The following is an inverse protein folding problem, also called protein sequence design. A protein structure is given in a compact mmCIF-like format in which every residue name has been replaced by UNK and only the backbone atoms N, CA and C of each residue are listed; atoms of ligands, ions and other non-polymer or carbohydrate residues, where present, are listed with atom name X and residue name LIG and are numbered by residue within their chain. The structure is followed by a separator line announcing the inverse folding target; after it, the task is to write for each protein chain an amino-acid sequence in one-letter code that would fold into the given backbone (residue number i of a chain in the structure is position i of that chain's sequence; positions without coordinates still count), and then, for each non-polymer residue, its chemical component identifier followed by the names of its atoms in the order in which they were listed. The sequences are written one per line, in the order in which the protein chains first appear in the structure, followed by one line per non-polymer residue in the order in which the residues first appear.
data_IF_788285775863
#
_entry.id   IF_788285775863
#
_cell.length_a   1.000
_cell.length_b   1.000
_cell.length_c   1.000
_cell.angle_alpha   90.00
_cell.angle_beta   90.00
_cell.angle_gamma   90.00
#
_symmetry.space_group_name_H-M   'P 1'
#
loop_
_entity.id
_entity.type
_entity.pdbx_description
1 polymer ?
#
# COMPACT_ATOMS: atom_id res chain seq x y z
N UNK A 1 -2.71 25.03 1.36
CA UNK A 1 -3.56 25.91 0.36
C UNK A 1 -3.60 25.48 -1.27
N UNK A 2 -2.20 24.40 -1.36
CA UNK A 2 -1.89 23.92 -2.54
C UNK A 2 -1.91 22.67 -3.18
N UNK A 3 -2.29 21.74 -1.81
CA UNK A 3 -2.21 19.99 -2.11
C UNK A 3 -3.52 19.52 -2.40
N UNK A 4 -4.85 20.43 -2.47
CA UNK A 4 -6.60 20.15 -2.27
C UNK A 4 -6.87 19.69 -3.74
N UNK A 5 -6.06 19.89 -5.10
CA UNK A 5 -6.34 19.41 -6.29
C UNK A 5 -5.92 18.32 -6.53
N UNK A 6 -4.69 18.56 -5.77
CA UNK A 6 -4.09 16.84 -6.27
C UNK A 6 -4.77 15.38 -5.33
N UNK A 7 -5.63 15.66 -4.71
CA UNK A 7 -6.28 14.60 -4.04
C UNK A 7 -7.79 14.92 -4.31
N UNK A 8 -7.92 15.64 -4.81
CA UNK A 8 -9.28 15.95 -5.59
C UNK A 8 -10.07 14.52 -5.61
N UNK A 9 -9.30 13.75 -6.74
CA UNK A 9 -9.86 12.71 -7.69
C UNK A 9 -10.35 11.63 -6.67
N UNK A 10 -9.76 11.57 -5.14
CA UNK A 10 -9.78 10.71 -4.35
C UNK A 10 -11.01 10.95 -2.98
N UNK A 11 -10.92 12.48 -2.64
CA UNK A 11 -11.84 12.93 -2.17
C UNK A 11 -13.31 12.87 -2.52
N UNK A 12 -13.62 12.78 -3.99
CA UNK A 12 -15.08 12.78 -4.94
C UNK A 12 -15.76 11.30 -5.05
N UNK A 13 -14.61 10.10 -4.44
CA UNK A 13 -14.75 8.50 -4.66
C UNK A 13 -14.76 7.90 -3.02
N UNK A 14 -14.49 8.97 -2.12
CA UNK A 14 -14.02 8.39 -0.49
C UNK A 14 -15.35 8.25 0.15
N UNK A 15 -16.31 7.34 0.38
CA UNK A 15 -17.01 8.10 1.48
C UNK A 15 -16.75 8.35 2.82
N UNK A 16 -15.28 7.72 3.45
CA UNK A 16 -14.56 8.00 4.58
C UNK A 16 -12.99 8.56 4.74
N UNK A 17 -12.30 9.41 5.29
CA UNK A 17 -11.16 9.68 5.54
C UNK A 17 -10.76 9.01 6.61
N UNK A 18 -9.67 8.47 6.89
CA UNK A 18 -9.61 8.43 8.30
C UNK A 18 -7.66 9.03 8.36
N UNK A 19 -7.67 9.42 9.78
CA UNK A 19 -6.40 10.25 9.97
C UNK A 19 -5.86 8.83 11.27
N UNK A 20 -4.79 8.56 10.90
CA UNK A 20 -3.97 7.68 11.29
C UNK A 20 -2.57 7.58 12.07
N UNK A 21 -2.04 6.83 12.93
CA UNK A 21 -0.45 7.20 12.87
C UNK A 21 -0.18 5.59 12.64
N UNK A 22 1.21 5.55 12.02
CA UNK A 22 1.77 4.77 11.33
C UNK A 22 2.58 4.20 13.13
N UNK A 23 2.95 3.27 12.62
CA UNK A 23 3.49 2.55 13.48
C UNK A 23 5.23 2.95 13.49
N UNK A 24 5.90 2.70 14.86
CA UNK A 24 7.13 2.67 14.76
C UNK A 24 8.23 1.81 14.86
N UNK A 25 9.45 1.98 13.71
CA UNK A 25 9.36 3.14 13.20
C UNK A 25 8.86 3.02 11.81
N UNK A 26 8.18 4.23 11.18
CA UNK A 26 7.65 4.46 10.41
C UNK A 26 8.57 3.81 8.40
N UNK A 27 8.45 2.67 8.93
CA UNK A 27 9.37 1.68 7.18
C UNK A 27 8.44 1.09 6.89
N UNK A 28 8.79 0.50 5.61
CA UNK A 28 7.51 -0.09 4.64
C UNK A 28 7.09 -1.62 5.11
N UNK A 29 8.16 -2.58 5.71
CA UNK A 29 8.26 -3.80 6.12
C UNK A 29 7.79 -3.83 7.39
N UNK A 30 8.06 -2.85 8.49
CA UNK A 30 7.32 -2.76 9.72
C UNK A 30 6.04 -2.70 10.16
N UNK A 31 5.33 -1.36 9.39
CA UNK A 31 4.23 -1.01 8.65
C UNK A 31 3.66 -1.81 7.85
N UNK A 32 3.58 -2.66 7.04
CA UNK A 32 2.74 -4.17 6.68
C UNK A 32 2.93 -4.85 7.18
N UNK A 33 4.28 -5.26 8.29
CA UNK A 33 3.86 -6.44 8.99
C UNK A 33 2.49 -5.94 10.25
N UNK A 34 2.01 -5.03 10.70
CA UNK A 34 1.43 -4.56 11.52
C UNK A 34 -0.21 -4.21 10.67
N UNK A 35 -0.22 -3.45 9.28
CA UNK A 35 -1.28 -3.91 8.84
C UNK A 35 -1.90 -4.74 8.70
N UNK A 36 -1.30 -5.92 8.53
CA UNK A 36 -1.66 -7.36 8.03
C UNK A 36 -1.54 -8.21 9.18
N UNK A 37 -1.14 -7.90 10.39
CA UNK A 37 -1.31 -8.97 11.63
C UNK A 37 -1.99 -8.37 13.18
N UNK A 38 -1.83 -6.90 12.33
CA UNK A 38 -2.59 -5.96 13.43
C UNK A 38 -1.79 -6.00 14.80
N UNK A 39 -0.85 -6.43 14.47
CA UNK A 39 0.48 -6.62 15.86
C UNK A 39 1.29 -5.26 16.13
N UNK A 40 1.85 -4.98 16.66
CA UNK A 40 2.73 -4.04 17.10
C UNK A 40 4.52 -4.29 16.42
N UNK A 41 5.29 -3.58 16.28
CA UNK A 41 7.01 -3.92 15.51
C UNK A 41 7.27 -5.19 16.28
N UNK A 42 6.91 -4.96 18.16
CA UNK A 42 7.69 -5.07 18.95
C UNK A 42 7.19 -6.63 19.37
N UNK A 43 5.78 -7.22 18.94
CA UNK A 43 5.55 -8.07 18.84
C UNK A 43 5.30 -8.97 17.32
N UNK A 44 5.29 -8.61 16.33
CA UNK A 44 5.78 -9.35 15.41
C UNK A 44 7.27 -9.22 14.57
N UNK A 45 8.09 -8.29 15.48
CA UNK A 45 9.92 -8.74 15.52
C UNK A 45 10.04 -7.74 14.49
N UNK A 46 9.52 -6.96 13.38
CA UNK A 46 10.22 -6.53 12.48
C UNK A 46 10.25 -4.99 12.96
N UNK A 47 11.58 -4.43 13.09
CA UNK A 47 11.74 -3.25 14.04
C UNK A 47 12.80 -2.38 13.27
N UNK A 48 12.82 -2.75 11.99
CA UNK A 48 13.46 -1.80 11.36
C UNK A 48 13.83 -2.20 9.20
N UNK A 49 14.25 -1.59 8.63
CA UNK A 49 14.13 -1.72 7.70
C UNK A 49 15.08 -2.93 6.82
N UNK A 50 14.18 -4.31 7.04
CA UNK A 50 14.41 -5.70 7.15
C UNK A 50 13.54 -6.45 6.73
N UNK A 51 13.57 -7.25 5.90
CA UNK A 51 12.66 -8.02 5.16
C UNK A 51 12.49 -9.51 5.56
N UNK A 52 12.56 -10.09 6.79
CA UNK A 52 12.66 -11.15 7.05
C UNK A 52 11.03 -11.80 6.61
N UNK A 53 10.76 -13.06 6.52
CA UNK A 53 9.30 -14.02 6.29
C UNK A 53 9.10 -14.00 7.76
N UNK A 54 8.04 -13.21 7.96
CA UNK A 54 7.05 -13.09 8.94
C UNK A 54 6.41 -14.41 9.17
N UNK A 55 6.89 -14.75 10.83
CA UNK A 55 5.98 -15.91 11.35
C UNK A 55 4.93 -15.85 12.13
N UNK A 56 4.05 -14.46 12.38
CA UNK A 56 3.32 -14.36 13.28
C UNK A 56 1.80 -14.56 12.18
N UNK A 57 0.30 -15.31 13.01
CA UNK A 57 -0.12 -14.86 12.31
C UNK A 57 -0.96 -13.39 11.79
N UNK A 58 -1.41 -13.65 10.26
CA UNK A 58 -1.88 -12.35 9.70
C UNK A 58 -3.47 -12.86 8.90
N UNK A 59 -4.07 -11.29 8.40
CA UNK A 59 -5.13 -11.90 7.78
C UNK A 59 -4.94 -13.03 6.62
N UNK A 60 -3.74 -12.80 5.76
CA UNK A 60 -3.09 -13.70 4.41
C UNK A 60 -3.15 -15.78 5.04
N UNK A 61 -3.19 -15.36 6.11
CA UNK A 61 -3.57 -17.08 7.27
C UNK A 61 -4.77 -16.90 7.57
N UNK A 62 -5.53 -16.23 7.74
CA UNK A 62 -6.97 -16.48 8.08
C UNK A 62 -8.28 -16.83 7.33
N UNK A 63 -7.66 -15.52 5.81
CA UNK A 63 -8.59 -16.14 4.95
C UNK A 63 -8.79 -17.79 4.14
N UNK A 64 -7.69 -18.02 4.20
CA UNK A 64 -7.41 -19.62 3.94
C UNK A 64 -8.17 -20.34 4.30
N UNK A 65 -8.29 -19.60 5.82
CA UNK A 65 -9.01 -20.94 6.85
C UNK A 65 -10.19 -21.00 6.92
N UNK A 66 -10.54 -19.32 6.25
CA UNK A 66 -12.03 -19.49 6.00
C UNK A 66 -12.55 -19.63 4.54
N UNK A 67 -11.68 -20.34 3.69
CA UNK A 67 -12.46 -20.92 2.93
C UNK A 67 -12.06 -19.32 1.73
N UNK A 68 -11.68 -17.93 2.29
CA UNK A 68 -11.64 -17.17 1.08
C UNK A 68 -10.17 -17.32 0.73
N UNK A 69 -10.11 -15.78 -1.10
CA UNK A 69 -8.57 -16.57 -1.22
C UNK A 69 -8.67 -14.81 -1.48
N UNK A 70 -7.11 -14.54 -1.03
CA UNK A 70 -6.30 -13.26 -1.39
C UNK A 70 -5.41 -13.26 -2.63
N UNK A 71 -5.04 -12.10 -2.52
CA UNK A 71 -3.91 -12.07 -3.87
C UNK A 71 -2.97 -11.08 -3.37
N UNK A 72 -2.00 -10.90 -3.71
CA UNK A 72 -1.28 -9.73 -3.52
C UNK A 72 -0.19 -9.58 -5.21
N UNK A 73 -0.27 -8.62 -5.01
CA UNK A 73 0.30 -7.64 -6.78
C UNK A 73 1.68 -6.85 -5.90
N UNK A 74 2.18 -7.43 -6.50
CA UNK A 74 4.08 -6.10 -6.26
C UNK A 74 4.57 -6.22 -7.30
N UNK A 75 5.99 -4.83 -6.97
CA UNK A 75 6.79 -5.03 -8.18
C UNK A 75 8.15 -6.32 -6.89
N UNK A 76 8.83 -6.45 -8.12
CA UNK A 76 10.00 -7.64 -7.65
C UNK A 76 10.74 -7.58 -6.28
N UNK A 77 10.81 -7.69 -5.67
CA UNK A 77 11.61 -7.44 -4.06
C UNK A 77 11.06 -6.19 -3.17
N UNK A 78 10.22 -5.84 -3.34
CA UNK A 78 9.08 -4.85 -2.50
C UNK A 78 8.93 -5.91 -1.24
N UNK A 79 8.76 -4.85 0.03
CA UNK A 79 8.55 -5.87 1.23
C UNK A 79 7.43 -6.88 1.23
N UNK A 80 6.20 -6.17 0.71
CA UNK A 80 5.41 -7.03 0.93
C UNK A 80 4.91 -8.53 -0.07
N UNK A 81 5.67 -8.51 -0.97
CA UNK A 81 6.30 -9.49 -1.59
C UNK A 81 7.57 -10.80 -1.18
N UNK A 82 8.44 -10.31 0.30
CA UNK A 82 9.09 -10.55 0.76
C UNK A 82 8.56 -11.22 2.40
N UNK A 83 7.93 -10.51 2.84
CA UNK A 83 7.78 -10.73 4.08
C UNK A 83 6.85 -11.43 4.35
N UNK A 84 5.82 -12.07 3.11
CA UNK A 84 4.62 -12.57 3.18
C UNK A 84 4.80 -13.81 2.46
N UNK A 85 5.93 -14.09 2.09
CA UNK A 85 6.24 -15.71 1.18
C UNK A 85 5.63 -16.96 2.31
N UNK A 86 5.41 -17.61 1.80
CA UNK A 86 5.14 -19.05 1.88
C UNK A 86 3.45 -19.40 2.87
N UNK A 87 2.89 -18.06 2.27
CA UNK A 87 1.32 -18.15 2.87
C UNK A 87 0.66 -18.73 1.85
N UNK A 88 -1.04 -18.91 2.01
CA UNK A 88 -1.87 -19.74 0.96
C UNK A 88 -2.67 -18.67 0.10
N UNK A 89 -1.90 -17.93 -0.54
CA UNK A 89 -2.47 -16.83 -1.50
C UNK A 89 -1.85 -16.76 -3.03
N UNK A 90 -2.19 -15.92 -3.42
CA UNK A 90 -2.06 -15.51 -4.85
C UNK A 90 -1.02 -14.93 -4.95
N UNK A 91 -0.01 -14.85 -5.30
CA UNK A 91 1.37 -14.21 -5.63
C UNK A 91 1.42 -14.13 -7.46
N UNK A 92 1.17 -12.05 -7.61
CA UNK A 92 0.97 -11.70 -8.68
C UNK A 92 2.64 -10.85 -8.71
N UNK A 93 3.65 -11.24 -8.86
CA UNK A 93 4.93 -10.14 -8.78
C UNK A 93 5.61 -9.92 -10.85
N UNK A 94 5.77 -8.91 -10.62
CA UNK A 94 5.96 -8.20 -11.77
C UNK A 94 7.03 -7.39 -11.92
N UNK A 95 8.04 -7.04 -12.71
CA UNK A 95 9.17 -6.10 -12.94
C UNK A 95 8.81 -4.63 -13.13
N UNK A 96 7.43 -4.52 -13.36
CA UNK A 96 7.11 -3.19 -13.27
C UNK A 96 5.54 -2.65 -12.84
N UNK A 97 5.59 -1.56 -12.35
CA UNK A 97 4.05 -0.71 -11.66
C UNK A 97 3.11 -1.35 -13.14
N UNK A 98 3.06 -0.60 -13.97
CA UNK A 98 1.84 -0.74 -15.01
C UNK A 98 1.63 -2.29 -14.72
N UNK A 99 2.10 -3.40 -15.17
CA UNK A 99 1.92 -4.87 -14.94
C UNK A 99 1.06 -5.47 -13.63
N UNK A 100 1.97 -4.65 -12.87
CA UNK A 100 0.62 -5.08 -11.57
C UNK A 100 -0.35 -4.26 -11.38
N UNK A 101 -0.67 -2.77 -11.81
CA UNK A 101 -2.11 -2.46 -11.93
C UNK A 101 -3.04 -2.91 -12.97
N UNK A 102 -2.21 -3.57 -14.03
CA UNK A 102 -3.25 -4.48 -15.24
C UNK A 102 -3.06 -5.51 -14.68
N UNK A 103 -2.44 -6.50 -13.73
CA UNK A 103 -3.14 -7.55 -13.07
C UNK A 103 -4.02 -7.24 -12.24
N UNK A 104 -4.36 -6.08 -11.28
CA UNK A 104 -5.28 -6.14 -10.14
C UNK A 104 -6.67 -5.41 -10.98
N UNK A 105 -6.74 -5.16 -12.11
CA UNK A 105 -7.79 -4.74 -13.09
C UNK A 105 -8.29 -6.59 -13.31
N UNK A 106 -7.34 -7.02 -13.88
CA UNK A 106 -7.54 -8.32 -14.40
C UNK A 106 -8.69 -9.37 -13.42
N UNK A 107 -7.98 -9.33 -12.20
CA UNK A 107 -8.25 -9.77 -10.86
C UNK A 107 -9.44 -9.57 -10.62
N UNK A 108 -10.12 -8.24 -10.72
CA UNK A 108 -11.17 -7.67 -10.58
C UNK A 108 -12.04 -7.98 -11.29
N UNK A 109 -11.62 -8.41 -12.53
CA UNK A 109 -12.57 -8.68 -13.82
C UNK A 109 -12.80 -10.42 -13.56
N UNK A 110 -11.89 -10.78 -13.12
CA UNK A 110 -11.79 -12.09 -12.94
C UNK A 110 -13.00 -12.68 -11.55
N UNK A 111 -13.38 -11.78 -11.20
CA UNK A 111 -14.27 -12.06 -9.45
C UNK A 111 -14.04 -13.30 -9.07
N UNK A 112 -12.36 -13.43 -8.92
CA UNK A 112 -12.09 -14.71 -7.85
C UNK A 112 -11.50 -14.33 -6.25
N UNK A 113 -11.35 -13.49 -5.73
CA UNK A 113 -10.56 -13.14 -4.89
C UNK A 113 -11.36 -12.14 -4.01
N UNK A 114 -10.92 -12.67 -2.49
CA UNK A 114 -12.27 -12.21 -1.49
C UNK A 114 -11.38 -10.68 -1.03
N UNK A 115 -10.06 -10.73 -1.12
CA UNK A 115 -8.82 -9.71 -0.86
C UNK A 115 -7.87 -9.68 -1.74
N UNK A 116 -7.78 -8.37 -2.18
CA UNK A 116 -6.61 -7.75 -3.36
C UNK A 116 -5.98 -6.98 -3.22
N UNK A 117 -4.37 -6.97 -2.81
CA UNK A 117 -3.80 -6.21 -2.40
C UNK A 117 -3.08 -5.56 -3.61
N UNK A 118 -2.89 -4.54 -4.09
CA UNK A 118 -1.84 -3.94 -4.65
C UNK A 118 -0.73 -2.84 -4.09
N UNK A 119 0.28 -2.90 -4.58
CA UNK A 119 1.25 -2.16 -3.96
C UNK A 119 1.82 -1.35 -4.96
N UNK A 120 2.16 -0.32 -4.96
CA UNK A 120 2.79 1.08 -5.54
C UNK A 120 3.95 1.37 -4.70
N UNK A 121 4.86 1.53 -4.71
CA UNK A 121 5.99 1.82 -4.44
C UNK A 121 6.73 3.02 -5.15
N UNK A 122 6.62 3.36 -6.06
CA UNK A 122 6.79 4.15 -7.61
C UNK A 122 7.03 5.71 -6.63
N UNK A 123 6.12 6.15 -5.61
CA UNK A 123 6.28 7.37 -5.18
C UNK A 123 7.33 7.73 -4.21
N UNK A 124 7.65 6.28 -3.48
CA UNK A 124 8.31 6.60 -2.43
C UNK A 124 9.40 6.59 -3.13
N UNK A 125 10.07 5.78 -4.14
CA UNK A 125 11.24 5.57 -5.00
C UNK A 125 11.25 6.92 -5.43
N UNK A 126 11.01 7.67 -5.68
CA UNK A 126 10.93 9.14 -6.26
C UNK A 126 11.71 10.06 -5.47
N UNK A 127 10.38 9.90 -3.92
CA UNK A 127 10.69 10.54 -2.73
C UNK A 127 12.41 10.50 -2.25
N UNK A 128 12.50 9.15 -2.42
CA UNK A 128 13.84 8.84 -1.59
C UNK A 128 15.29 10.10 -2.58
N UNK A 129 14.66 9.73 -4.30
CA UNK A 129 15.83 10.43 -5.41
C UNK A 129 15.79 12.26 -4.84
N UNK A 130 14.57 12.60 -4.82
CA UNK A 130 14.76 14.50 -5.10
C UNK A 130 14.01 15.07 -4.03
N UNK A 131 13.06 14.25 -3.04
CA UNK A 131 12.36 15.22 -2.26
C UNK A 131 11.04 14.70 -2.01
N UNK A 132 10.20 14.83 -1.36
CA UNK A 132 8.53 14.22 -1.22
C UNK A 132 7.99 15.26 -2.47
N UNK A 133 8.42 16.08 -2.60
CA UNK A 133 7.62 17.81 -3.42
C UNK A 133 7.89 17.81 -4.82
N UNK A 134 9.29 17.23 -5.18
CA UNK A 134 9.84 17.37 -6.46
C UNK A 134 8.95 16.72 -7.61
N UNK A 135 8.80 17.45 -8.83
CA UNK A 135 7.86 17.37 -10.08
C UNK A 135 7.37 15.33 -10.14
N UNK A 136 8.60 14.96 -10.46
CA UNK A 136 8.34 13.51 -10.45
C UNK A 136 8.18 12.58 -9.35
N UNK A 137 8.31 12.79 -8.07
CA UNK A 137 7.28 11.98 -6.72
C UNK A 137 6.32 12.49 -6.96
N UNK A 138 5.57 14.14 -7.15
CA UNK A 138 4.51 14.20 -7.41
C UNK A 138 3.76 13.56 -8.57
N UNK A 139 4.62 13.30 -9.23
CA UNK A 139 3.79 12.90 -11.02
C UNK A 139 3.61 11.10 -10.18
N UNK A 140 4.52 10.54 -9.72
CA UNK A 140 4.08 9.13 -9.16
C UNK A 140 2.76 9.04 -8.38
N UNK A 141 2.81 10.29 -7.42
CA UNK A 141 1.66 10.58 -6.57
C UNK A 141 0.56 10.24 -7.30
N UNK A 142 0.53 11.31 -8.45
CA UNK A 142 -1.00 11.25 -9.31
C UNK A 142 -1.06 9.94 -10.31
N UNK A 143 0.34 9.48 -10.48
CA UNK A 143 0.10 8.11 -10.86
C UNK A 143 -0.76 6.68 -10.24
N UNK A 144 -0.62 6.97 -9.09
CA UNK A 144 -1.02 6.55 -8.10
C UNK A 144 -2.57 6.58 -7.40
N UNK A 145 -2.99 7.62 -7.47
CA UNK A 145 -4.30 8.24 -7.24
C UNK A 145 -5.10 8.05 -8.60
N UNK A 146 -4.65 8.04 -9.84
CA UNK A 146 -5.50 7.81 -10.93
C UNK A 146 -5.73 5.81 -10.91
N UNK A 147 -4.60 5.43 -10.38
CA UNK A 147 -4.71 3.75 -10.31
C UNK A 147 -5.49 3.55 -9.62
N UNK A 148 -5.94 4.27 -7.98
CA UNK A 148 -7.17 4.05 -7.45
C UNK A 148 -8.61 4.04 -7.97
N UNK A 149 -8.20 5.44 -8.94
CA UNK A 149 -9.36 5.63 -9.26
C UNK A 149 -10.02 4.60 -10.59
N UNK A 150 -9.19 4.53 -11.04
CA UNK A 150 -9.56 3.41 -12.45
C UNK A 150 -10.13 1.71 -11.64
N UNK A 151 -9.20 1.57 -10.68
CA UNK A 151 -9.70 0.54 -9.43
C UNK A 151 -11.06 0.87 -9.03
N UNK A 152 -11.49 1.52 -8.64
CA UNK A 152 -12.55 2.10 -8.08
C UNK A 152 -13.65 1.94 -9.26
N UNK A 153 -13.49 2.77 -10.36
CA UNK A 153 -14.63 2.67 -11.30
C UNK A 153 -15.27 1.33 -11.99
N UNK A 154 -13.56 0.18 -11.83
CA UNK A 154 -13.84 -1.06 -12.46
C UNK A 154 -14.89 -1.96 -11.33
N UNK A 155 -14.40 -1.77 -9.92
CA UNK A 155 -15.12 -2.27 -8.82
C UNK A 155 -16.98 -1.93 -8.81
N UNK A 156 -16.69 -0.92 -9.06
CA UNK A 156 -18.62 -0.26 -9.00
C UNK A 156 -19.10 -1.06 -10.27
N UNK A 157 -18.81 -1.12 -11.33
CA UNK A 157 -18.95 -1.93 -12.86
C UNK A 157 -18.69 -3.87 -13.00
N UNK A 158 -18.09 -4.50 -11.59
CA UNK A 158 -18.06 -5.51 -11.81
C UNK A 158 -18.74 -5.95 -11.14
N UNK A 159 -18.48 -5.42 -9.73
CA UNK A 159 -18.81 -5.91 -8.30
C UNK A 159 -19.65 -5.48 -7.53
N UNK A 160 -20.80 -4.75 -8.54
CA UNK A 160 -21.82 -4.19 -8.49
C UNK A 160 -22.90 -4.84 -7.02
N UNK A 161 -22.97 -6.16 -6.86
CA UNK A 161 -23.67 -7.06 -6.14
C UNK A 161 -22.23 -7.43 -4.75
N UNK A 162 -21.57 -7.01 -4.63
CA UNK A 162 -20.55 -7.35 -3.39
C UNK A 162 -21.05 -6.40 -2.49
N UNK A 163 -20.67 -6.50 -1.48
CA UNK A 163 -20.20 -5.42 -0.23
C UNK A 163 -19.03 -5.69 -0.29
N UNK A 164 -18.39 -4.46 -0.78
CA UNK A 164 -17.14 -4.60 -1.45
C UNK A 164 -16.29 -3.09 -0.56
N UNK A 165 -14.78 -2.90 -0.09
CA UNK A 165 -14.24 -2.15 0.80
C UNK A 165 -13.41 -1.73 -0.01
N UNK A 166 -13.14 -0.62 -0.59
CA UNK A 166 -11.56 -0.08 -1.09
C UNK A 166 -11.24 0.87 -0.17
N UNK A 167 -9.89 0.56 -0.29
CA UNK A 167 -8.60 1.58 0.63
C UNK A 167 -7.76 2.13 -0.37
N UNK A 168 -7.52 3.65 -0.31
CA UNK A 168 -6.23 4.09 -0.80
C UNK A 168 -5.64 4.33 0.86
N UNK A 169 -4.06 3.61 1.14
CA UNK A 169 -3.59 3.05 2.52
C UNK A 169 -1.98 3.18 2.13
N UNK A 170 -1.65 4.37 2.51
CA UNK A 170 -0.13 5.10 2.50
C UNK A 170 0.27 4.12 4.30
N UNK A 171 1.68 3.84 3.59
CA UNK A 171 1.96 3.17 5.59
C UNK A 171 2.66 4.04 6.18
N UNK A 172 3.45 4.53 5.87
CA UNK A 172 3.98 5.88 6.22
C UNK A 172 3.60 7.21 5.41
N UNK A 173 4.21 8.13 6.10
CA UNK A 173 4.65 9.75 5.39
C UNK A 173 5.96 9.70 5.14
N UNK A 174 6.73 10.68 5.08
CA UNK A 174 8.14 11.18 4.68
C UNK A 174 8.09 12.39 4.70
N UNK A 175 9.78 12.79 4.91
CA UNK A 175 10.15 14.18 5.46
C UNK A 175 11.49 14.66 4.32
N UNK A 176 11.65 15.97 3.60
CA UNK A 176 12.83 16.26 3.44
C UNK A 176 14.03 15.59 4.00
N UNK A 177 15.22 15.19 3.24
CA UNK A 177 16.42 15.52 3.91
C UNK A 177 17.53 15.80 3.52
N UNK A 178 18.44 16.72 4.29
CA UNK A 178 19.37 17.38 3.39
C UNK A 178 19.25 18.16 2.08
N UNK A 179 17.92 18.91 2.72
CA UNK A 179 17.53 20.12 1.39
C UNK A 179 17.19 19.03 -0.09
N UNK A 180 17.69 18.18 -0.48
CA UNK A 180 17.25 17.55 -1.84
C UNK A 180 16.62 15.95 -1.65
N UNK A 181 17.47 15.27 -1.04
CA UNK A 181 16.69 14.15 -0.51
C UNK A 181 14.92 13.86 0.05
N UNK A 182 14.62 12.74 0.03
CA UNK A 182 13.06 12.49 0.89
C UNK A 182 13.83 11.23 1.66
N UNK A 183 13.27 11.44 3.25
CA UNK A 183 13.28 10.09 3.82
C UNK A 183 12.46 9.69 4.51
N UNK A 184 12.15 8.64 5.28
CA UNK A 184 11.36 8.09 6.40
C UNK A 184 11.82 7.54 7.28
N UNK A 185 10.96 7.04 8.63
CA UNK A 185 11.70 5.78 9.44
C UNK A 185 11.71 6.60 11.00
N UNK A 186 11.20 7.93 11.16
CA UNK A 186 12.05 7.70 12.36
C UNK A 186 10.51 8.99 12.75
N UNK A 187 10.65 9.08 14.18
CA UNK A 187 9.61 9.97 15.09
C UNK A 187 9.32 11.59 14.44
N UNK A 188 8.75 11.55 13.73
CA UNK A 188 8.48 13.18 13.30
C UNK A 188 6.94 12.88 12.26
N UNK A 189 5.74 13.91 12.87
CA UNK A 189 4.68 14.40 12.27
C UNK A 189 4.59 13.78 11.08
N UNK A 190 5.42 14.13 10.23
CA UNK A 190 5.44 14.17 8.51
C UNK A 190 5.73 12.84 8.47
N UNK A 191 6.17 11.90 9.01
CA UNK A 191 6.41 10.41 8.98
C UNK A 191 5.23 9.82 9.61
N UNK A 192 5.07 9.99 10.85
CA UNK A 192 3.88 9.36 11.25
C UNK A 192 2.59 9.31 10.98
N UNK A 193 1.99 10.60 10.68
CA UNK A 193 0.34 10.88 10.52
C UNK A 193 -0.35 10.25 9.32
N UNK A 194 -0.55 9.58 9.04
CA UNK A 194 -1.18 9.30 7.43
C UNK A 194 -2.48 9.05 7.38
N UNK A 195 -3.23 9.18 6.14
CA UNK A 195 -4.75 9.51 6.19
C UNK A 195 -4.69 7.74 5.25
N UNK A 196 -6.06 7.27 5.09
CA UNK A 196 -6.44 6.02 4.59
C UNK A 196 -8.07 6.38 3.79
#
# INVERSE_FOLDING_TARGET
AGRRPLFAPLEVRADLGLGMLSVYPPVTPACFASMYSGLTPAVHGIQAYVKPVLTVDTIFGDLPLAGRRAAIVSTEGDSISLIFQGRDVDYYIFPTVERCNQQAMDLIREDRHDLIVLYNGNYDHWMHRGGPETPWALRALRENINTYCVLHDAIREHWSSHNTALAFAPDHGCHRQYGFLGQHGIDMPCDMHIWH
#
